data_IF_074450020414
#
_entry.id   IF_074450020414
#
_cell.length_a   1.000
_cell.length_b   1.000
_cell.length_c   1.000
_cell.angle_alpha   90.00
_cell.angle_beta   90.00
_cell.angle_gamma   90.00
#
_symmetry.space_group_name_H-M   'P 1'
#
loop_
_entity.id
_entity.type
_entity.pdbx_description
1 polymer ?
#
# COMPACT_ATOMS: atom_id res chain seq x y z
N UNK A 1 -13.61 19.36 -26.59
CA UNK A 1 -13.06 19.04 -25.07
C UNK A 1 -13.93 17.29 -25.13
N UNK A 2 -12.74 16.75 -24.79
CA UNK A 2 -12.94 15.25 -23.98
C UNK A 2 -13.60 15.21 -22.96
N UNK A 3 -14.63 14.54 -22.30
CA UNK A 3 -14.94 14.64 -21.03
C UNK A 3 -14.34 14.00 -19.81
N UNK A 4 -14.36 14.38 -19.27
CA UNK A 4 -13.53 13.43 -17.60
C UNK A 4 -14.12 11.80 -17.72
N UNK A 5 -14.78 11.79 -18.02
CA UNK A 5 -15.28 10.37 -17.75
C UNK A 5 -14.18 9.56 -19.40
N UNK A 6 -14.18 9.86 -20.20
CA UNK A 6 -13.41 9.36 -21.80
C UNK A 6 -12.45 8.87 -21.07
N UNK A 7 -11.55 9.74 -20.16
CA UNK A 7 -10.11 9.71 -19.52
C UNK A 7 -9.98 8.38 -18.03
N UNK A 8 -11.29 8.76 -17.25
CA UNK A 8 -11.11 7.93 -15.63
C UNK A 8 -11.93 7.04 -16.27
N UNK A 9 -12.83 6.48 -16.92
CA UNK A 9 -14.11 5.74 -16.89
C UNK A 9 -13.27 4.14 -16.81
N UNK A 10 -12.01 3.89 -17.65
CA UNK A 10 -11.52 2.79 -17.47
C UNK A 10 -10.53 2.26 -16.31
N UNK A 11 -10.30 3.50 -15.33
CA UNK A 11 -9.50 3.99 -14.30
C UNK A 11 -10.64 3.29 -12.60
N UNK A 12 -12.17 3.94 -13.40
CA UNK A 12 -12.76 3.51 -12.42
C UNK A 12 -13.51 2.45 -12.76
N UNK A 13 -13.28 1.53 -13.47
CA UNK A 13 -14.25 0.21 -13.88
C UNK A 13 -12.96 -0.92 -12.99
N UNK A 14 -11.38 -0.19 -13.42
CA UNK A 14 -10.01 -1.38 -12.90
C UNK A 14 -10.63 -1.40 -11.78
N UNK A 15 -10.95 0.06 -10.60
CA UNK A 15 -10.83 0.00 -9.21
C UNK A 15 -12.47 -0.94 -8.42
N UNK A 16 -13.20 -0.82 -9.11
CA UNK A 16 -14.42 -1.34 -9.13
C UNK A 16 -14.82 -2.74 -9.60
N UNK A 17 -14.10 -3.40 -10.58
CA UNK A 17 -14.13 -4.60 -10.81
C UNK A 17 -12.89 -5.28 -9.89
N UNK A 18 -12.38 -5.15 -8.58
CA UNK A 18 -11.42 -5.67 -8.29
C UNK A 18 -10.23 -6.53 -8.84
N UNK A 19 -10.38 -6.17 -10.28
CA UNK A 19 -9.29 -6.94 -11.38
C UNK A 19 -7.95 -6.52 -10.87
N UNK A 20 -7.77 -5.78 -9.88
CA UNK A 20 -6.13 -5.65 -9.49
C UNK A 20 -5.94 -5.46 -8.25
N UNK A 21 -4.84 -5.95 -7.77
CA UNK A 21 -4.82 -6.34 -6.57
C UNK A 21 -4.13 -5.14 -5.36
N UNK A 22 -4.67 -3.79 -5.78
CA UNK A 22 -5.20 -2.61 -4.81
C UNK A 22 -4.87 -1.42 -5.76
N UNK A 23 -5.90 -0.45 -5.73
CA UNK A 23 -6.28 1.12 -5.80
C UNK A 23 -4.31 1.76 -6.55
N UNK A 24 -3.49 1.39 -5.76
CA UNK A 24 -2.50 1.72 -6.53
C UNK A 24 -2.07 1.48 -7.50
N UNK A 25 -2.27 -0.30 -7.69
CA UNK A 25 -1.92 -0.69 -8.66
C UNK A 25 -3.02 -0.13 -9.72
N UNK A 26 -4.38 -0.38 -9.87
CA UNK A 26 -4.30 0.72 -10.52
C UNK A 26 -4.09 1.74 -11.25
N UNK A 27 -3.71 3.05 -10.56
CA UNK A 27 -3.08 4.14 -10.62
C UNK A 27 -1.70 3.97 -11.16
N UNK A 28 -1.20 2.99 -11.24
CA UNK A 28 0.05 2.63 -11.78
C UNK A 28 0.17 2.57 -13.22
N UNK A 29 -0.89 1.53 -13.09
CA UNK A 29 -1.75 1.19 -14.85
C UNK A 29 -2.11 2.33 -15.70
N UNK A 30 -2.91 3.27 -15.26
CA UNK A 30 -3.84 4.40 -15.99
C UNK A 30 -3.16 5.43 -15.79
N UNK A 31 -1.60 5.88 -15.23
CA UNK A 31 -1.08 6.96 -15.00
C UNK A 31 -1.00 7.82 -16.19
N UNK A 32 -1.12 7.56 -17.51
CA UNK A 32 -1.53 8.49 -18.27
C UNK A 32 -2.43 9.00 -18.68
N UNK A 33 -3.85 8.24 -18.37
CA UNK A 33 -4.76 8.91 -18.46
C UNK A 33 -5.04 9.93 -18.05
N UNK A 34 -4.47 9.56 -16.27
CA UNK A 34 -4.54 11.03 -15.24
C UNK A 34 -3.99 11.49 -15.86
N UNK A 35 -2.69 12.02 -15.87
CA UNK A 35 -1.93 12.73 -16.06
C UNK A 35 -2.91 13.57 -17.64
N UNK A 36 -3.34 12.93 -18.30
CA UNK A 36 -3.56 13.92 -19.83
C UNK A 36 -5.29 14.85 -19.06
N UNK A 37 -6.07 14.28 -18.25
CA UNK A 37 -6.90 14.34 -17.30
C UNK A 37 -6.77 15.54 -16.54
N UNK A 38 -5.74 15.86 -15.75
CA UNK A 38 -4.77 16.28 -15.39
C UNK A 38 -4.37 18.01 -16.56
N UNK A 39 -4.45 17.89 -17.23
CA UNK A 39 -4.43 19.08 -18.50
C UNK A 39 -5.67 20.13 -18.96
N UNK A 40 -6.45 19.05 -18.39
CA UNK A 40 -7.88 19.72 -18.77
C UNK A 40 -8.73 20.40 -17.50
N UNK A 41 -8.60 19.00 -16.64
CA UNK A 41 -9.36 19.33 -15.19
C UNK A 41 -8.51 19.68 -13.80
N UNK A 42 -8.82 19.90 -12.81
CA UNK A 42 -8.49 20.46 -11.61
C UNK A 42 -8.05 19.11 -10.66
N UNK A 43 -7.53 18.76 -9.79
CA UNK A 43 -7.53 17.84 -9.09
C UNK A 43 -8.77 17.75 -8.29
N UNK A 44 -9.65 18.50 -7.81
CA UNK A 44 -10.77 18.31 -6.96
C UNK A 44 -11.61 17.54 -8.31
N UNK A 45 -12.03 18.19 -8.92
CA UNK A 45 -12.89 17.24 -10.34
C UNK A 45 -12.56 16.25 -10.34
N UNK A 46 -11.04 15.90 -10.57
CA UNK A 46 -10.67 14.45 -10.64
C UNK A 46 -11.12 13.70 -9.67
N UNK A 47 -10.87 14.20 -8.01
CA UNK A 47 -11.00 13.61 -7.32
C UNK A 47 -12.25 13.21 -6.85
N UNK A 48 -13.29 13.88 -7.25
CA UNK A 48 -14.48 14.15 -6.84
C UNK A 48 -15.34 13.11 -8.03
N UNK A 49 -14.70 13.04 -9.31
CA UNK A 49 -15.23 11.76 -10.15
C UNK A 49 -15.09 10.49 -9.74
N UNK A 50 -13.75 10.47 -9.62
CA UNK A 50 -13.31 9.17 -8.91
C UNK A 50 -13.62 8.26 -7.91
N UNK A 51 -14.29 9.20 -6.48
CA UNK A 51 -14.43 8.92 -5.52
C UNK A 51 -16.36 8.38 -5.51
N UNK A 52 -17.05 8.89 -6.91
CA UNK A 52 -18.61 9.00 -7.20
C UNK A 52 -18.41 7.66 -7.61
N UNK A 53 -17.16 7.28 -8.57
CA UNK A 53 -17.67 6.31 -9.55
C UNK A 53 -16.91 4.77 -8.89
N UNK A 54 -16.41 4.93 -7.60
CA UNK A 54 -15.45 3.84 -7.23
C UNK A 54 -15.75 3.67 -5.57
N UNK A 55 -17.35 4.01 -5.66
CA UNK A 55 -17.15 3.85 -3.85
C UNK A 55 -16.06 4.30 -2.47
N UNK A 56 -15.12 4.88 -3.06
CA UNK A 56 -14.12 5.64 -2.70
C UNK A 56 -14.72 6.96 -1.67
N UNK A 57 -13.99 6.85 -0.84
CA UNK A 57 -13.97 8.39 0.13
C UNK A 57 -12.53 9.21 0.39
N UNK A 58 -11.45 8.91 -0.47
CA UNK A 58 -10.16 9.41 -0.56
C UNK A 58 -10.46 11.14 -0.81
N UNK A 59 -9.41 12.03 -0.10
CA UNK A 59 -8.67 13.22 0.00
C UNK A 59 -7.97 12.93 -1.26
N UNK A 60 -7.75 14.69 -1.86
CA UNK A 60 -7.24 15.01 -3.00
C UNK A 60 -5.71 14.54 -2.69
N UNK A 61 -5.38 14.64 -1.14
CA UNK A 61 -3.73 14.48 -1.18
C UNK A 61 -3.50 12.96 -1.30
N UNK A 62 -4.63 12.13 -1.09
CA UNK A 62 -3.90 10.26 -1.22
C UNK A 62 -4.10 10.37 -3.24
N UNK A 63 -5.01 10.73 -4.03
CA UNK A 63 -4.79 10.51 -5.35
C UNK A 63 -3.37 11.57 -5.81
N UNK A 64 -2.80 12.45 -5.39
CA UNK A 64 -1.96 13.12 -5.53
C UNK A 64 -0.46 12.14 -5.29
N UNK A 65 -0.74 11.92 -4.20
CA UNK A 65 0.31 10.94 -3.33
C UNK A 65 0.88 9.48 -4.13
N UNK A 66 -0.62 8.82 -4.61
CA UNK A 66 -0.25 7.47 -5.59
C UNK A 66 -0.10 8.17 -7.30
N UNK A 67 -0.47 9.23 -7.47
CA UNK A 67 0.20 9.52 -8.81
C UNK A 67 1.82 9.84 -8.75
N UNK A 68 1.83 10.66 -7.79
CA UNK A 68 3.67 10.49 -7.59
C UNK A 68 4.12 9.49 -6.97
N UNK A 69 3.65 8.65 -6.50
CA UNK A 69 4.58 6.77 -6.52
C UNK A 69 4.41 6.35 -7.52
N UNK A 70 3.50 6.37 -8.93
CA UNK A 70 3.45 5.78 -9.88
C UNK A 70 4.28 6.46 -11.02
N UNK A 71 4.21 7.92 -10.85
CA UNK A 71 5.53 8.31 -11.32
C UNK A 71 7.06 7.95 -11.30
N UNK A 72 7.27 7.76 -9.71
CA UNK A 72 8.64 7.89 -9.21
C UNK A 72 8.86 5.98 -9.78
N UNK A 73 7.60 5.13 -9.65
CA UNK A 73 7.74 3.59 -10.15
C UNK A 73 8.28 3.40 -11.92
N UNK A 74 7.41 4.15 -12.45
CA UNK A 74 8.15 4.26 -13.69
C UNK A 74 9.27 4.90 -14.05
N UNK A 75 9.94 6.00 -13.83
CA UNK A 75 11.92 6.69 -13.82
C UNK A 75 11.88 5.50 -12.95
N UNK A 76 12.05 4.74 -11.82
CA UNK A 76 13.01 3.63 -11.59
C UNK A 76 13.00 2.34 -12.73
N UNK A 77 11.78 2.14 -12.96
CA UNK A 77 12.05 1.16 -13.83
C UNK A 77 12.17 1.44 -15.39
N UNK A 78 12.49 2.63 -16.00
CA UNK A 78 13.07 3.07 -17.38
C UNK A 78 14.51 3.15 -16.67
N UNK A 79 15.21 3.19 -15.36
CA UNK A 79 16.82 3.70 -15.50
C UNK A 79 16.96 2.11 -15.39
N UNK A 80 16.22 0.97 -14.77
CA UNK A 80 16.51 -0.32 -14.67
C UNK A 80 16.83 -0.56 -16.50
N UNK A 81 15.97 -0.98 -17.30
CA UNK A 81 15.56 -0.92 -18.38
C UNK A 81 17.30 -0.53 -19.20
N UNK A 82 17.30 0.52 -18.86
CA UNK A 82 18.83 1.69 -19.68
C UNK A 82 20.21 0.72 -18.77
N UNK A 83 19.78 0.35 -17.54
CA UNK A 83 20.90 -0.44 -17.13
C UNK A 83 21.23 -1.84 -17.59
N UNK A 84 20.23 -2.33 -17.99
CA UNK A 84 20.26 -3.73 -18.14
C UNK A 84 20.64 -3.70 -20.11
N UNK A 85 21.01 -2.93 -20.76
CA UNK A 85 21.42 -3.12 -21.88
C UNK A 85 22.80 -4.00 -21.72
N UNK A 86 23.40 -4.73 -20.56
CA UNK A 86 24.15 -6.06 -20.65
C UNK A 86 23.41 -6.63 -19.79
N UNK A 87 23.30 -8.55 -20.92
CA UNK A 87 23.29 -9.17 -19.93
C UNK A 87 21.73 -9.77 -19.54
N UNK A 88 21.21 -10.53 -20.61
CA UNK A 88 20.21 -11.70 -20.86
C UNK A 88 20.26 -12.51 -19.53
N UNK A 89 19.93 -12.59 -18.61
CA UNK A 89 19.04 -13.82 -17.44
C UNK A 89 17.30 -13.83 -17.58
N UNK A 90 17.07 -14.36 -18.01
CA UNK A 90 15.63 -14.86 -17.61
C UNK A 90 15.22 -15.21 -16.03
N UNK A 91 14.48 -15.09 -15.29
CA UNK A 91 14.46 -15.57 -14.15
C UNK A 91 13.65 -17.24 -14.54
N UNK A 92 14.48 -18.41 -14.26
CA UNK A 92 14.02 -20.04 -13.94
C UNK A 92 12.37 -19.60 -13.13
N UNK A 93 11.44 -20.64 -13.87
CA UNK A 93 10.45 -20.96 -13.15
C UNK A 93 10.91 -22.42 -12.21
N UNK A 94 10.73 -22.11 -11.19
CA UNK A 94 10.68 -22.97 -10.24
C UNK A 94 9.70 -23.63 -9.38
N UNK A 95 8.77 -24.98 -9.71
CA UNK A 95 8.07 -25.26 -9.07
C UNK A 95 8.77 -26.51 -8.03
N UNK A 96 7.88 -26.86 -7.21
CA UNK A 96 8.39 -28.16 -6.17
C UNK A 96 8.76 -27.27 -4.75
N UNK A 97 7.84 -27.14 -3.41
CA UNK A 97 7.97 -28.31 -2.64
C UNK A 97 9.50 -28.63 -1.86
N UNK A 98 9.18 -28.16 -0.51
CA UNK A 98 9.33 -28.75 0.73
C UNK A 98 10.08 -28.29 1.82
N UNK A 99 10.00 -27.71 3.02
CA UNK A 99 9.81 -27.55 4.05
C UNK A 99 11.69 -27.48 4.63
N UNK A 100 11.74 -26.39 5.54
CA UNK A 100 12.36 -26.58 6.86
C UNK A 100 13.11 -25.13 6.97
N UNK A 101 12.74 -24.55 7.91
CA UNK A 101 13.73 -23.88 9.43
C UNK A 101 15.28 -23.24 8.80
N UNK A 102 15.18 -21.70 8.68
CA UNK A 102 16.16 -20.68 9.81
C UNK A 102 15.76 -19.48 9.44
N UNK A 103 15.17 -18.72 10.13
CA UNK A 103 14.60 -16.92 9.62
C UNK A 103 15.98 -16.56 9.58
N UNK A 104 16.22 -15.48 9.06
CA UNK A 104 17.37 -14.60 9.12
C UNK A 104 16.67 -13.43 10.01
N UNK A 105 17.52 -13.25 11.20
CA UNK A 105 17.27 -12.25 12.21
C UNK A 105 16.99 -11.27 11.89
N UNK A 106 15.56 -10.12 11.99
CA UNK A 106 15.40 -8.91 11.90
C UNK A 106 16.27 -8.54 12.88
N UNK A 107 17.37 -7.55 12.60
CA UNK A 107 18.35 -6.96 13.61
C UNK A 107 17.04 -5.62 13.97
N UNK A 108 16.49 -5.88 15.24
CA UNK A 108 15.62 -4.98 15.50
C UNK A 108 15.76 -3.90 15.13
N UNK A 109 15.32 -2.65 14.95
CA UNK A 109 15.30 -1.17 15.40
C UNK A 109 14.12 -0.89 16.64
N UNK A 110 14.32 -1.91 17.32
CA UNK A 110 13.75 -1.00 18.38
C UNK A 110 14.55 -0.60 19.28
N UNK A 111 14.61 0.73 19.28
CA UNK A 111 15.02 2.02 20.06
C UNK A 111 14.90 1.76 21.28
N UNK A 112 16.07 1.69 21.99
CA UNK A 112 16.34 1.72 23.66
C UNK A 112 15.55 2.71 24.16
N UNK A 113 14.14 2.32 24.69
CA UNK A 113 13.24 3.22 25.57
C UNK A 113 12.44 2.04 26.54
N UNK A 114 13.18 1.71 27.84
CA UNK A 114 12.50 1.04 28.78
C UNK A 114 13.51 0.10 30.06
N UNK A 115 14.25 1.00 30.14
CA UNK A 115 15.23 0.74 31.68
C UNK A 115 14.87 1.53 32.30
N UNK A 116 13.47 1.60 32.72
CA UNK A 116 13.02 1.95 34.30
C UNK A 116 11.67 1.43 34.68
N UNK A 117 11.14 0.30 35.03
CA UNK A 117 10.70 -0.26 35.51
C UNK A 117 10.91 -1.39 36.09
N UNK A 118 11.31 -0.66 37.67
CA UNK A 118 11.37 -1.83 38.83
C UNK A 118 10.26 -2.53 39.33
N UNK A 119 9.61 -3.64 38.57
CA UNK A 119 8.70 -4.30 39.02
C UNK A 119 8.97 -4.62 40.70
N UNK A 120 8.67 -3.90 41.28
CA UNK A 120 9.14 -4.29 42.41
C UNK A 120 7.28 -5.48 43.02
N UNK A 121 7.94 -6.48 42.98
CA UNK A 121 7.13 -7.68 43.61
C UNK A 121 6.56 -7.72 44.98
N UNK A 122 5.73 -7.14 44.99
CA UNK A 122 5.18 -6.98 46.43
C UNK A 122 4.11 -8.60 46.22
N UNK A 123 4.95 -9.67 46.86
CA UNK A 123 4.12 -10.81 46.99
C UNK A 123 3.21 -10.73 47.97
N UNK A 124 2.34 -9.85 48.08
CA UNK A 124 1.06 -9.70 48.87
C UNK A 124 -0.67 -9.58 48.61
N UNK A 125 -1.05 -9.77 47.15
CA UNK A 125 -2.03 -9.78 46.62
C UNK A 125 -2.57 -11.30 46.88
N UNK A 126 -3.08 -11.33 47.92
CA UNK A 126 -4.18 -12.60 48.06
C UNK A 126 -5.04 -12.55 47.06
N UNK A 127 -5.33 -14.11 46.97
CA UNK A 127 -6.61 -13.99 45.90
C UNK A 127 -8.22 -14.09 46.99
N UNK A 128 -8.25 -13.06 47.74
CA UNK A 128 -9.24 -12.76 49.30
C UNK A 128 -10.40 -12.21 48.32
N UNK A 129 -10.85 -12.01 47.16
CA UNK A 129 -11.50 -11.29 46.82
C UNK A 129 -12.49 -11.79 45.69
N UNK A 130 -12.44 -13.33 45.83
CA UNK A 130 -13.49 -13.93 45.11
C UNK A 130 -14.41 -15.18 45.67
N UNK A 131 -14.32 -15.30 46.91
CA UNK A 131 -15.19 -15.96 47.60
C UNK A 131 -16.52 -15.96 48.30
N UNK A 132 -16.84 -14.37 47.74
CA UNK A 132 -18.08 -13.78 48.84
C UNK A 132 -19.22 -13.74 47.71
N UNK A 133 -19.08 -14.57 46.88
CA UNK A 133 -20.29 -14.04 46.07
C UNK A 133 -21.11 -15.78 45.69
N UNK A 134 -20.29 -16.83 46.10
CA UNK A 134 -21.15 -17.96 46.06
C UNK A 134 -20.91 -18.29 47.81
N UNK A 135 -21.18 -17.81 48.55
CA UNK A 135 -21.54 -18.25 50.27
C UNK A 135 -23.50 -17.59 50.65
#
# INVERSE_FOLDING_TARGET
MRSIDAFLSPLCEAIRNEKLKSKQAAFNLYLQEILEAKKTYTWEQICTYINQNTDSTLAVRAYRNMVERAKKKRLSQEKKNNESGVANKLPPQGDKSTQTTKEPAIKGFFSQREKERKLEYDASATMAKFEDKYK
#
